data_IF_442891166479
#
_entry.id   IF_442891166479
#
_cell.length_a   1.000
_cell.length_b   1.000
_cell.length_c   1.000
_cell.angle_alpha   90.00
_cell.angle_beta   90.00
_cell.angle_gamma   90.00
#
_symmetry.space_group_name_H-M   'P 1'
#
loop_
_entity.id
_entity.type
_entity.pdbx_description
1 polymer ?
#
# COMPACT_ATOMS: atom_id res chain seq x y z
N UNK A 1 4.71 -16.39 7.85
CA UNK A 1 3.70 -16.17 7.95
C UNK A 1 3.34 -15.14 7.97
N UNK A 2 3.46 -13.85 7.87
CA UNK A 2 3.42 -12.61 7.98
C UNK A 2 1.70 -12.08 8.03
N UNK A 3 1.20 -11.20 9.19
CA UNK A 3 0.62 -10.54 9.14
C UNK A 3 -0.15 -9.78 8.14
N UNK A 4 0.48 -9.56 6.90
CA UNK A 4 -0.09 -8.60 5.89
C UNK A 4 -1.19 -9.30 5.26
N UNK A 5 -2.65 -8.17 5.47
CA UNK A 5 -3.69 -8.83 4.72
C UNK A 5 -3.92 -8.70 3.03
N UNK A 6 -2.76 -9.47 2.61
CA UNK A 6 -2.84 -9.40 1.11
C UNK A 6 -3.59 -8.90 0.26
N UNK A 7 -4.90 -9.84 0.26
CA UNK A 7 -6.19 -9.66 -0.45
C UNK A 7 -6.71 -8.39 -0.18
N UNK A 8 -6.84 -7.97 1.37
CA UNK A 8 -7.00 -6.57 1.75
C UNK A 8 -6.29 -5.58 1.03
N UNK A 9 -5.43 -5.50 0.82
CA UNK A 9 -4.57 -4.57 0.07
C UNK A 9 -4.90 -4.62 -1.61
N UNK A 10 -4.88 -5.43 -1.65
CA UNK A 10 -4.81 -5.64 -3.43
C UNK A 10 -6.63 -5.12 -3.90
N UNK A 11 -7.87 -5.38 -2.39
CA UNK A 11 -9.29 -4.77 -2.77
C UNK A 11 -8.97 -2.99 -2.51
N UNK A 12 -7.95 -2.70 -1.19
CA UNK A 12 -7.82 -1.44 -1.37
C UNK A 12 -7.11 -0.83 -2.27
N UNK A 13 -6.08 -1.63 -3.12
CA UNK A 13 -5.22 -0.83 -4.38
C UNK A 13 -6.48 -0.40 -5.62
N UNK A 14 -7.51 -1.22 -6.06
CA UNK A 14 -8.57 -1.31 -6.68
C UNK A 14 -9.58 -0.40 -6.24
N UNK A 15 -9.62 -0.42 -4.67
CA UNK A 15 -10.67 0.94 -4.42
C UNK A 15 -10.08 2.48 -4.58
N UNK A 16 -8.81 2.09 -4.15
CA UNK A 16 -8.52 3.82 -4.39
C UNK A 16 -8.37 4.05 -5.80
N UNK A 17 -8.01 3.49 -6.43
CA UNK A 17 -8.61 4.39 -8.05
C UNK A 17 -9.26 5.41 -8.40
N UNK A 18 -10.72 4.93 -7.59
CA UNK A 18 -11.98 6.10 -7.55
C UNK A 18 -11.96 6.56 -6.32
N UNK A 19 -10.88 6.86 -5.80
CA UNK A 19 -10.52 7.68 -4.19
C UNK A 19 -9.64 8.22 -4.44
N UNK A 20 -9.28 9.34 -3.24
CA UNK A 20 -7.80 10.12 -3.07
C UNK A 20 -7.90 10.50 -1.50
N UNK A 21 -6.97 10.93 -1.13
CA UNK A 21 -6.36 11.38 0.00
C UNK A 21 -6.34 10.38 1.30
N UNK A 22 -5.78 8.66 0.95
CA UNK A 22 -5.83 7.67 1.52
C UNK A 22 -4.59 7.76 1.68
N UNK A 23 -4.41 7.78 3.29
CA UNK A 23 -3.12 7.70 4.06
C UNK A 23 -2.96 6.14 4.46
N UNK A 24 -2.06 5.15 4.14
CA UNK A 24 -1.87 3.80 4.54
C UNK A 24 -0.26 3.76 5.97
N UNK A 25 -1.07 3.65 6.92
CA UNK A 25 -0.03 3.82 8.23
C UNK A 25 0.40 1.98 7.85
N UNK A 26 1.65 2.09 8.10
CA UNK A 26 2.23 0.93 7.73
C UNK A 26 3.80 0.98 8.80
N UNK A 27 4.09 -0.69 9.34
CA UNK A 27 5.44 -1.17 9.14
C UNK A 27 6.47 -1.66 7.69
N UNK A 28 6.78 -2.63 7.83
CA UNK A 28 7.06 -3.59 7.05
C UNK A 28 6.01 -4.43 6.82
N UNK A 29 6.32 -4.52 5.21
CA UNK A 29 4.67 -4.94 4.45
C UNK A 29 5.63 -6.61 3.66
N UNK A 30 4.78 -7.47 3.48
CA UNK A 30 5.01 -8.37 2.70
C UNK A 30 3.98 -8.44 1.48
N UNK A 31 4.66 -8.97 0.15
CA UNK A 31 4.05 -8.93 -1.18
C UNK A 31 2.91 -7.66 -1.37
N UNK A 32 3.27 -6.49 -1.15
CA UNK A 32 2.51 -5.24 -1.03
C UNK A 32 2.41 -4.44 -2.53
N UNK A 33 2.86 -5.29 -3.46
CA UNK A 33 3.45 -4.70 -5.23
C UNK A 33 1.95 -4.10 -5.39
N UNK A 34 0.93 -4.34 -5.19
CA UNK A 34 -0.89 -3.76 -5.43
C UNK A 34 -0.58 -2.79 -5.04
N UNK A 35 -0.11 -2.49 -3.64
CA UNK A 35 -0.48 -0.94 -2.90
C UNK A 35 0.09 0.00 -3.55
N UNK A 36 1.32 -0.33 -3.75
CA UNK A 36 2.88 0.53 -4.50
C UNK A 36 2.64 1.02 -5.96
N UNK A 37 1.27 0.70 -6.24
CA UNK A 37 1.42 0.66 -7.60
C UNK A 37 1.27 1.79 -8.70
N UNK A 38 2.11 2.68 -9.62
CA UNK A 38 2.16 3.87 -10.00
C UNK A 38 0.57 4.19 -10.35
N UNK A 39 -0.19 3.80 -10.28
CA UNK A 39 -1.78 4.65 -11.11
C UNK A 39 -2.03 4.76 -9.61
N UNK A 40 -1.70 4.47 -8.59
CA UNK A 40 -2.25 4.94 -7.08
C UNK A 40 -1.32 6.11 -7.08
N UNK A 41 -0.29 7.05 -7.31
CA UNK A 41 0.29 8.09 -7.09
C UNK A 41 -0.72 9.15 -7.21
N UNK A 42 -0.52 10.42 -5.46
CA UNK A 42 -1.42 11.07 -5.33
C UNK A 42 -2.97 10.73 -5.19
N UNK A 43 -3.36 9.30 -4.60
CA UNK A 43 -4.26 8.67 -4.22
C UNK A 43 -4.17 7.74 -3.12
N UNK A 44 -3.27 6.99 -2.87
CA UNK A 44 -3.22 6.29 -1.77
C UNK A 44 -1.41 7.04 -1.03
N UNK A 45 -1.36 7.29 -0.13
CA UNK A 45 0.35 7.67 0.01
C UNK A 45 0.62 6.59 1.36
N UNK A 46 1.75 5.99 1.40
CA UNK A 46 2.42 5.26 2.41
C UNK A 46 3.12 6.10 3.58
N UNK A 47 2.23 5.72 4.79
CA UNK A 47 3.38 6.24 5.81
C UNK A 47 3.98 5.17 6.70
N UNK A 48 5.38 5.13 6.38
CA UNK A 48 5.98 4.00 6.95
C UNK A 48 6.75 4.26 8.15
N UNK A 49 6.04 3.99 9.22
CA UNK A 49 7.08 3.48 10.18
C UNK A 49 8.79 2.40 10.42
N UNK A 50 8.22 1.70 9.58
CA UNK A 50 9.36 0.95 8.93
C UNK A 50 9.54 0.46 7.77
N UNK A 51 10.32 0.81 6.94
CA UNK A 51 10.19 0.95 4.94
C UNK A 51 10.36 -0.61 4.98
N UNK A 52 9.63 -0.97 3.83
CA UNK A 52 10.06 -2.58 3.59
C UNK A 52 10.56 -2.42 1.70
N UNK A 53 11.22 -3.75 1.54
CA UNK A 53 11.69 -3.21 -0.17
C UNK A 53 10.61 -2.21 -1.15
N UNK A 54 9.14 -3.00 -1.07
CA UNK A 54 8.73 -2.33 -2.17
C UNK A 54 7.99 -0.36 -2.03
N UNK A 55 8.78 0.24 -0.85
CA UNK A 55 8.54 1.24 0.06
C UNK A 55 9.47 2.31 0.08
N UNK A 56 10.66 1.97 -0.64
CA UNK A 56 11.86 2.44 -0.70
C UNK A 56 12.47 3.01 -2.06
N UNK A 57 11.89 2.06 -2.65
CA UNK A 57 12.44 2.35 -3.94
C UNK A 57 11.28 3.74 -5.12
#
# INVERSE_FOLDING_TARGET
>A
MAATPTRLLDALARHALSRSNITLMQLHLENADTVTAPELDGRLRHRCFFAGKQTRE
#
